data_IF_470600500608
#
_entry.id   IF_470600500608
#
_cell.length_a   1.000
_cell.length_b   1.000
_cell.length_c   1.000
_cell.angle_alpha   90.00
_cell.angle_beta   90.00
_cell.angle_gamma   90.00
#
_symmetry.space_group_name_H-M   'P 1'
#
loop_
_entity.id
_entity.type
_entity.pdbx_description
1 polymer ?
#
# COMPACT_ATOMS: atom_id res chain seq x y z
N UNK A 1 -11.02 -14.44 12.50
CA UNK A 1 -10.01 -14.25 11.43
C UNK A 1 -10.51 -12.70 11.59
N UNK A 2 -9.08 -11.91 11.45
CA UNK A 2 -8.75 -10.48 11.01
C UNK A 2 -8.05 -9.96 9.76
N UNK A 3 -8.71 -8.99 9.45
CA UNK A 3 -8.55 -8.54 7.93
C UNK A 3 -7.32 -7.70 7.80
N UNK A 4 -6.43 -8.21 7.40
CA UNK A 4 -4.71 -7.17 7.51
C UNK A 4 -5.09 -6.24 6.13
N UNK A 5 -4.16 -4.99 6.23
CA UNK A 5 -4.15 -3.81 5.33
C UNK A 5 -2.46 -3.84 5.82
N UNK A 6 -1.90 -4.19 4.48
CA UNK A 6 -0.39 -2.87 4.39
C UNK A 6 -0.48 -2.24 3.22
N UNK A 7 -0.26 -0.94 3.60
CA UNK A 7 -0.25 0.40 3.20
C UNK A 7 1.74 0.91 2.91
N UNK A 8 1.76 1.53 1.90
CA UNK A 8 3.36 1.99 1.65
C UNK A 8 3.42 3.14 0.98
N UNK A 9 2.57 3.87 1.04
CA UNK A 9 2.37 5.26 0.66
C UNK A 9 1.93 6.46 1.31
N UNK A 10 0.71 7.51 1.24
CA UNK A 10 -0.16 8.39 1.49
C UNK A 10 -0.36 8.15 2.80
N UNK A 11 -0.79 6.18 3.04
CA UNK A 11 -1.60 6.43 4.04
C UNK A 11 -0.63 6.15 5.45
N UNK A 12 0.81 5.96 4.85
CA UNK A 12 1.59 5.32 5.92
C UNK A 12 1.34 6.46 7.35
N UNK A 13 2.07 5.95 8.60
CA UNK A 13 1.71 7.17 9.62
C UNK A 13 2.52 8.06 9.29
N UNK A 14 3.07 9.77 10.13
CA UNK A 14 2.89 10.69 10.03
C UNK A 14 3.10 11.47 8.69
N UNK A 15 2.05 10.90 7.65
CA UNK A 15 2.50 12.07 6.47
C UNK A 15 0.77 12.94 6.47
N UNK A 16 -0.22 12.91 7.66
CA UNK A 16 -0.98 14.06 7.45
C UNK A 16 -1.70 14.11 6.84
N UNK A 17 -2.38 12.85 6.17
CA UNK A 17 -3.67 12.64 5.26
C UNK A 17 -4.51 12.35 5.40
N UNK A 18 -5.72 13.06 5.62
CA UNK A 18 -7.19 12.34 6.60
C UNK A 18 -7.41 11.17 6.26
N UNK A 19 -7.25 10.26 4.81
CA UNK A 19 -7.29 8.83 4.76
C UNK A 19 -6.69 8.08 5.90
N UNK A 20 -5.28 8.58 6.10
CA UNK A 20 -4.06 7.73 7.14
C UNK A 20 -4.98 8.60 8.22
N UNK A 21 -5.43 9.59 8.84
CA UNK A 21 -6.83 9.57 9.98
C UNK A 21 -7.17 8.63 10.43
N UNK A 22 -8.58 8.72 9.31
CA UNK A 22 -9.33 7.22 8.73
C UNK A 22 -9.32 6.52 9.17
N UNK A 23 -8.02 5.33 8.63
CA UNK A 23 -7.47 4.55 9.39
C UNK A 23 -6.93 3.77 10.50
N UNK A 24 -5.87 5.47 11.02
CA UNK A 24 -5.70 4.97 12.31
C UNK A 24 -6.89 4.80 12.96
N UNK A 25 -8.20 5.75 12.66
CA UNK A 25 -8.99 5.65 13.50
C UNK A 25 -10.15 4.28 13.90
N UNK A 26 -9.75 3.53 12.77
CA UNK A 26 -10.79 1.74 12.29
C UNK A 26 -9.79 0.46 12.26
N UNK A 27 -8.52 1.01 12.56
CA UNK A 27 -7.55 -0.11 12.66
C UNK A 27 -6.30 -0.09 13.99
N UNK A 28 -5.68 -1.20 13.69
CA UNK A 28 -4.76 -0.98 14.78
C UNK A 28 -3.26 -1.41 13.68
N UNK A 29 -2.41 -0.75 14.23
CA UNK A 29 -1.08 -0.59 13.68
C UNK A 29 -0.48 -1.89 14.34
N UNK A 30 0.30 -3.01 13.50
CA UNK A 30 0.70 -4.04 13.75
C UNK A 30 2.56 -4.17 14.05
N UNK A 31 3.18 -3.75 12.72
CA UNK A 31 4.09 -3.86 12.87
C UNK A 31 4.59 -3.30 11.18
N UNK A 32 5.95 -2.99 11.06
CA UNK A 32 6.65 -2.73 9.59
C UNK A 32 6.37 -3.82 8.58
N UNK A 33 6.03 -4.02 7.70
CA UNK A 33 6.70 -4.68 7.10
C UNK A 33 7.04 -4.75 5.53
N UNK A 34 7.35 -5.92 4.69
CA UNK A 34 8.07 -5.91 3.48
C UNK A 34 7.15 -6.51 2.24
N UNK A 35 7.00 -5.90 1.17
CA UNK A 35 5.98 -6.58 -0.11
C UNK A 35 7.07 -6.98 -0.69
N UNK A 36 7.02 -7.98 -1.84
CA UNK A 36 7.79 -7.94 -2.85
C UNK A 36 7.44 -7.68 -3.78
N UNK A 37 7.26 -6.44 -4.41
CA UNK A 37 7.18 -5.17 -5.55
C UNK A 37 8.14 -4.38 -6.22
N UNK A 38 8.05 -4.03 -7.14
CA UNK A 38 8.82 -2.49 -7.37
C UNK A 38 7.83 -1.20 -6.96
N UNK A 39 8.50 -0.67 -6.91
CA UNK A 39 7.81 0.91 -5.86
C UNK A 39 7.79 2.06 -7.19
N UNK A 40 7.16 2.68 -7.63
CA UNK A 40 7.32 3.81 -8.49
C UNK A 40 6.39 4.84 -8.08
N UNK A 41 7.29 5.58 -8.76
CA UNK A 41 6.49 7.39 -8.29
C UNK A 41 5.68 7.61 -9.27
N UNK A 42 3.99 7.58 -9.15
CA UNK A 42 2.76 7.88 -10.06
C UNK A 42 2.84 9.30 -10.02
N UNK A 43 2.70 9.84 -8.71
CA UNK A 43 2.14 11.07 -8.93
C UNK A 43 2.70 11.77 -7.70
N UNK A 44 2.36 12.85 -7.26
CA UNK A 44 2.79 12.53 -5.45
C UNK A 44 2.43 11.95 -4.66
N UNK A 45 1.86 10.60 -5.01
CA UNK A 45 1.98 9.25 -4.51
C UNK A 45 2.69 8.05 -5.13
N UNK A 46 2.76 6.87 -4.91
CA UNK A 46 3.54 6.23 -5.19
C UNK A 46 2.62 5.01 -5.93
N UNK A 47 3.28 3.85 -6.59
CA UNK A 47 2.74 2.73 -7.02
C UNK A 47 3.15 1.71 -6.93
N UNK A 48 3.09 0.57 -6.23
CA UNK A 48 3.42 -0.85 -6.37
C UNK A 48 2.73 -1.68 -7.13
N UNK A 49 3.98 -2.57 -7.86
CA UNK A 49 3.44 -3.40 -8.79
C UNK A 49 4.33 -5.37 -8.28
N UNK A 50 3.64 -6.22 -8.28
CA UNK A 50 4.30 -7.36 -7.99
C UNK A 50 5.37 -7.67 -9.18
N UNK A 51 6.43 -8.22 -7.63
CA UNK A 51 7.96 -8.54 -8.99
C UNK A 51 8.16 -10.11 -8.27
N UNK A 52 9.03 -11.11 -9.21
CA UNK A 52 9.54 -12.43 -9.17
C UNK A 52 10.57 -11.73 -8.27
N UNK A 53 11.53 -10.71 -8.40
CA UNK A 53 12.18 -10.77 -7.80
C UNK A 53 12.87 -10.77 -6.53
N UNK A 54 13.27 -11.18 -5.38
CA UNK A 54 13.32 -11.17 -4.09
C UNK A 54 14.12 -9.76 -3.96
N UNK A 55 14.94 -9.53 -4.38
CA UNK A 55 15.61 -8.06 -4.43
C UNK A 55 14.58 -6.81 -4.29
N UNK A 56 13.71 -7.14 -5.02
CA UNK A 56 12.59 -5.82 -4.97
C UNK A 56 12.05 -6.06 -3.60
N UNK A 57 12.11 -5.17 -3.38
CA UNK A 57 11.09 -4.89 -1.40
C UNK A 57 10.75 -3.62 -1.47
N UNK A 58 9.45 -3.52 -1.13
CA UNK A 58 8.53 -2.45 -0.88
C UNK A 58 8.26 -2.42 0.75
N UNK A 59 8.37 -1.38 1.52
CA UNK A 59 8.76 -0.89 2.58
C UNK A 59 7.30 -0.21 3.23
N UNK A 60 6.30 -0.71 3.93
CA UNK A 60 5.52 -0.38 4.43
C UNK A 60 5.00 -0.59 5.86
N UNK A 61 3.49 -0.50 6.15
CA UNK A 61 3.06 -0.56 7.64
C UNK A 61 2.09 -1.61 7.57
N UNK A 62 1.60 -2.45 7.68
CA UNK A 62 0.78 -3.26 8.26
C UNK A 62 -0.24 -3.03 9.59
N UNK A 63 -1.65 -3.30 9.50
CA UNK A 63 -2.66 -2.77 10.13
C UNK A 63 -3.52 -3.78 10.44
N UNK A 64 -4.31 -4.29 11.54
CA UNK A 64 -5.48 -4.94 11.49
C UNK A 64 -6.55 -4.23 11.93
N UNK A 65 -7.67 -4.16 10.89
CA UNK A 65 -8.83 -3.59 9.96
C UNK A 65 -9.86 -4.03 11.74
N UNK A 66 -10.30 -3.07 12.39
CA UNK A 66 -11.24 -3.26 13.19
C UNK A 66 -12.92 -3.05 12.30
N UNK A 67 -13.01 -2.09 11.37
CA UNK A 67 -14.12 -2.09 10.82
C UNK A 67 -13.85 -2.58 9.31
N UNK A 68 -13.61 -3.58 8.86
CA UNK A 68 -13.12 -3.81 7.39
C UNK A 68 -14.47 -3.10 6.76
N UNK A 69 -15.46 -3.47 7.02
CA UNK A 69 -16.89 -2.95 6.20
C UNK A 69 -17.51 -1.95 6.06
N UNK A 70 -16.97 -0.54 6.79
CA UNK A 70 -16.71 0.65 7.00
C UNK A 70 -15.46 1.42 6.19
N UNK A 71 -14.06 0.71 6.61
CA UNK A 71 -13.02 1.49 6.13
C UNK A 71 -12.72 1.30 4.38
N UNK A 72 -12.96 -0.47 3.95
CA UNK A 72 -12.66 -0.71 2.87
C UNK A 72 -13.40 -0.04 1.90
N UNK A 73 -14.71 0.29 1.71
CA UNK A 73 -14.83 1.15 0.89
C UNK A 73 -14.76 2.94 0.87
N UNK A 74 -14.34 2.89 2.04
CA UNK A 74 -14.00 4.50 2.15
C UNK A 74 -12.52 4.31 1.37
N UNK A 75 -11.20 3.40 1.18
CA UNK A 75 -10.09 3.43 0.79
C UNK A 75 -10.10 3.29 -0.70
N UNK A 76 -11.38 2.41 -0.87
CA UNK A 76 -10.99 2.02 -2.60
C UNK A 76 -11.77 3.08 -3.21
N UNK A 77 -12.34 3.78 -2.42
CA UNK A 77 -12.77 5.13 -3.34
C UNK A 77 -11.49 6.11 -3.52
N UNK A 78 -10.99 6.31 -2.40
CA UNK A 78 -9.89 7.22 -2.51
C UNK A 78 -8.80 6.35 -2.84
N UNK A 79 -8.53 5.29 -3.52
CA UNK A 79 -7.53 4.60 -4.32
C UNK A 79 -8.37 4.30 -6.03
N UNK A 80 -9.28 4.99 -5.74
CA UNK A 80 -9.73 4.75 -7.11
C UNK A 80 -9.88 3.45 -7.70
N UNK A 81 -10.39 2.54 -6.74
CA UNK A 81 -10.67 0.93 -7.01
C UNK A 81 -12.12 0.91 -6.93
N UNK A 82 -12.54 0.05 -8.11
CA UNK A 82 -14.06 -0.35 -8.03
C UNK A 82 -14.53 -0.30 -9.00
N UNK A 83 -15.72 -0.73 -9.60
CA UNK A 83 -16.66 -0.54 -11.08
C UNK A 83 -17.11 0.60 -11.53
N UNK A 84 -17.14 2.02 -10.21
CA UNK A 84 -17.22 3.14 -10.35
C UNK A 84 -16.16 3.95 -10.98
N UNK A 85 -15.35 3.53 -11.30
CA UNK A 85 -13.93 4.34 -11.63
C UNK A 85 -13.87 3.88 -13.38
N UNK A 86 -13.10 5.00 -13.88
CA UNK A 86 -12.94 4.42 -15.46
C UNK A 86 -11.95 3.59 -15.39
N UNK A 87 -11.84 2.75 -16.42
CA UNK A 87 -10.83 1.23 -16.75
C UNK A 87 -9.92 1.81 -17.84
N UNK A 88 -8.92 1.39 -17.47
CA UNK A 88 -8.53 0.47 -16.01
C UNK A 88 -8.19 1.24 -15.14
N UNK A 89 -8.86 0.83 -13.88
CA UNK A 89 -8.69 1.35 -12.65
C UNK A 89 -7.19 2.08 -12.39
N UNK A 90 -6.81 2.73 -11.79
CA UNK A 90 -5.53 3.22 -10.85
C UNK A 90 -5.14 2.04 -10.58
N UNK A 91 -5.65 1.30 -9.71
CA UNK A 91 -5.36 0.63 -8.39
C UNK A 91 -6.82 -0.99 -8.24
N UNK A 92 -5.63 -1.79 -8.00
CA UNK A 92 -6.45 -2.80 -7.52
C UNK A 92 -6.42 -3.56 -6.19
N UNK A 93 -7.29 -3.62 -5.16
CA UNK A 93 -6.88 -4.02 -3.85
C UNK A 93 -6.91 -6.04 -4.08
N UNK A 94 -6.04 -6.32 -3.74
CA UNK A 94 -5.79 -7.74 -4.12
C UNK A 94 -5.27 -8.36 -2.11
N UNK A 95 -5.47 -9.58 -2.23
CA UNK A 95 -4.78 -9.97 -0.96
C UNK A 95 -3.25 -10.68 -1.35
N UNK A 96 -2.18 -10.09 -1.02
CA UNK A 96 -1.08 -10.36 -1.23
C UNK A 96 0.13 -11.30 0.18
N UNK A 97 0.93 -11.53 -0.17
CA UNK A 97 1.64 -12.22 0.98
C UNK A 97 2.81 -11.26 1.41
N UNK A 98 3.08 -10.59 2.51
CA UNK A 98 4.13 -9.88 2.86
C UNK A 98 4.80 -10.41 4.11
N UNK A 99 5.61 -9.74 4.44
CA UNK A 99 6.45 -10.51 5.59
C UNK A 99 6.96 -9.30 6.70
N UNK A 100 6.76 -9.65 7.57
CA UNK A 100 6.87 -8.76 8.81
C UNK A 100 8.50 -8.39 9.23
N UNK A 101 8.58 -7.69 10.30
CA UNK A 101 9.90 -7.54 10.75
C UNK A 101 10.63 -9.27 11.43
N UNK A 102 10.06 -9.58 12.04
CA UNK A 102 9.85 -10.76 12.96
C UNK A 102 10.01 -11.98 11.60
N UNK A 103 10.28 -12.05 10.24
CA UNK A 103 10.28 -13.19 9.27
C UNK A 103 8.73 -13.56 9.14
N UNK A 104 8.02 -13.58 9.86
CA UNK A 104 6.29 -14.14 9.65
C UNK A 104 5.87 -13.78 8.43
N UNK A 105 5.32 -14.35 7.65
CA UNK A 105 4.83 -14.51 6.65
C UNK A 105 3.02 -14.16 6.81
N UNK A 106 2.22 -13.55 6.30
CA UNK A 106 0.96 -13.22 6.63
C UNK A 106 0.37 -12.16 5.13
N UNK A 107 -0.74 -12.66 5.01
CA UNK A 107 -1.77 -12.60 3.23
C UNK A 107 -2.95 -11.00 4.28
N UNK A 108 -2.28 -10.19 3.45
CA UNK A 108 -3.07 -8.99 4.23
C UNK A 108 -3.49 -7.84 2.45
N UNK A 109 -4.30 -7.54 2.60
CA UNK A 109 -5.00 -6.64 1.41
C UNK A 109 -3.83 -5.50 1.02
N UNK A 110 -3.67 -5.88 0.08
CA UNK A 110 -2.80 -4.14 -0.95
C UNK A 110 -3.24 -3.67 -2.05
N UNK A 111 -3.35 -2.28 -1.69
CA UNK A 111 -3.33 -1.23 -3.54
C UNK A 111 -2.39 -1.91 -4.52
N UNK A 112 -2.45 -2.77 -4.95
CA UNK A 112 -1.34 -2.79 -6.00
C UNK A 112 -1.92 -1.70 -7.57
N UNK A 113 -0.87 -1.33 -8.06
CA UNK A 113 -1.31 -0.30 -9.04
C UNK A 113 -1.62 -1.32 -10.19
N UNK A 114 -2.67 -0.71 -11.17
CA UNK A 114 -3.06 -1.11 -11.82
C UNK A 114 -3.03 -0.52 -13.53
N UNK A 115 -1.75 0.56 -13.56
CA UNK A 115 -1.49 0.93 -15.17
C UNK A 115 -0.41 0.95 -15.76
N UNK A 116 -0.23 1.24 -16.43
CA UNK A 116 1.29 0.84 -17.34
C UNK A 116 2.50 1.65 -15.84
N UNK A 117 3.48 1.05 -16.01
CA UNK A 117 4.59 1.73 -15.41
C UNK A 117 5.44 2.20 -16.32
N UNK A 118 5.40 2.52 -17.87
CA UNK A 118 6.66 2.73 -18.30
C UNK A 118 6.74 4.55 -18.25
N UNK A 119 7.58 5.05 -18.38
CA UNK A 119 7.76 6.46 -18.11
C UNK A 119 8.23 6.83 -16.31
N UNK A 120 7.48 6.00 -15.75
CA UNK A 120 7.27 5.87 -14.17
C UNK A 120 8.92 6.03 -13.98
N UNK A 121 9.33 6.68 -12.48
CA UNK A 121 10.77 6.97 -12.27
C UNK A 121 10.22 5.48 -11.19
N UNK A 122 11.27 4.33 -11.16
CA UNK A 122 11.27 3.58 -10.42
C UNK A 122 12.50 3.94 -8.82
N UNK A 123 11.25 4.03 -7.66
CA UNK A 123 11.56 4.37 -6.62
C UNK A 123 12.93 3.08 -5.60
N UNK A 124 13.94 2.91 -5.92
CA UNK A 124 14.93 1.95 -5.68
C UNK A 124 15.08 1.72 -4.44
N UNK A 125 14.68 2.23 -2.92
CA UNK A 125 14.69 1.80 -2.19
C UNK A 125 14.02 1.14 -1.55
N UNK A 126 12.53 0.99 -2.54
CA UNK A 126 11.54 0.46 -2.20
C UNK A 126 10.72 1.55 -0.63
N UNK A 127 11.44 2.51 -0.14
CA UNK A 127 10.49 3.58 1.01
C UNK A 127 9.92 4.63 0.54
N UNK A 128 9.07 4.79 -0.07
CA UNK A 128 8.25 6.28 -0.01
C UNK A 128 8.70 7.17 0.60
N UNK A 129 8.49 6.82 1.98
CA UNK A 129 8.47 7.82 2.88
C UNK A 129 10.11 8.75 3.12
N UNK A 130 10.95 7.46 3.00
CA UNK A 130 12.78 7.72 2.81
C UNK A 130 13.10 8.46 1.54
N UNK A 131 12.37 7.90 0.25
CA UNK A 131 12.49 8.76 -1.35
C UNK A 131 12.49 9.86 -0.36
N UNK A 132 11.60 10.32 -0.09
CA UNK A 132 10.68 12.03 -0.11
C UNK A 132 11.97 12.41 1.07
N UNK A 133 12.31 12.27 1.78
CA UNK A 133 13.30 12.84 2.75
C UNK A 133 14.55 13.15 2.14
N UNK A 134 15.28 12.05 1.17
CA UNK A 134 16.38 12.34 0.34
C UNK A 134 16.30 12.61 -0.54
N UNK A 135 15.02 13.92 -1.38
CA UNK A 135 15.21 14.74 -1.80
C UNK A 135 15.32 16.23 -1.06
#
# INVERSE_FOLDING_TARGET
>A
MFELLFVYGTLRQNTNHPMQQLLAQHSRFIAMARYQARLYQVDYYPGAVPSNNADDQVVGELYQLIQPDLLLPALDNYEECGSGFAQPQEYRRELQSVVLENGDSVVAWVYVYNRSTEGLRLIKSGDFLADKIGQ
#
